data_IF_715622360352
#
_entry.id   IF_715622360352
#
_cell.length_a   1.000
_cell.length_b   1.000
_cell.length_c   1.000
_cell.angle_alpha   90.00
_cell.angle_beta   90.00
_cell.angle_gamma   90.00
#
_symmetry.space_group_name_H-M   'P 1'
#
loop_
_entity.id
_entity.type
_entity.pdbx_description
1 polymer ?
#
# COMPACT_ATOMS: atom_id res chain seq x y z
N UNK A 1 -2.48 -18.38 -2.03
CA UNK A 1 -3.42 -17.98 -2.67
C UNK A 1 -3.43 -17.10 -4.16
N UNK A 2 -4.70 -17.93 -4.71
CA UNK A 2 -4.38 -17.30 -6.68
C UNK A 2 -5.40 -16.19 -6.27
N UNK A 3 -4.74 -15.14 -7.22
CA UNK A 3 -5.49 -13.75 -6.99
C UNK A 3 -5.60 -13.53 -8.49
N UNK A 4 -6.57 -12.90 -9.18
CA UNK A 4 -7.02 -12.77 -10.41
C UNK A 4 -7.66 -11.29 -10.20
N UNK A 5 -6.98 -10.50 -11.24
CA UNK A 5 -7.85 -9.06 -11.23
C UNK A 5 -7.73 -8.73 -13.33
N UNK A 6 -9.13 -8.74 -13.32
CA UNK A 6 -9.28 -8.60 -14.82
C UNK A 6 -10.26 -7.53 -15.10
N UNK A 7 -9.84 -6.71 -15.85
CA UNK A 7 -11.04 -5.92 -17.02
C UNK A 7 -10.53 -5.46 -18.30
N UNK A 8 -10.86 -4.86 -19.29
CA UNK A 8 -10.49 -4.64 -20.44
C UNK A 8 -9.16 -4.28 -20.68
N UNK A 9 -8.53 -3.29 -19.53
CA UNK A 9 -7.41 -2.62 -19.75
C UNK A 9 -6.76 -3.07 -18.69
N UNK A 10 -6.89 -4.45 -17.75
CA UNK A 10 -5.55 -5.03 -16.79
C UNK A 10 -6.26 -6.47 -17.06
N UNK A 11 -4.99 -7.62 -16.77
CA UNK A 11 -5.18 -8.68 -16.74
C UNK A 11 -3.67 -8.96 -15.83
N UNK A 12 -4.28 -9.13 -14.40
CA UNK A 12 -3.45 -9.70 -13.30
C UNK A 12 -3.66 -10.77 -12.45
N UNK A 13 -2.52 -11.40 -12.71
CA UNK A 13 -3.16 -13.03 -11.96
C UNK A 13 -1.34 -12.91 -11.26
N UNK A 14 -1.86 -13.38 -10.13
CA UNK A 14 -0.60 -13.54 -9.26
C UNK A 14 -0.73 -15.03 -7.91
N UNK A 15 -0.05 -15.41 -7.31
CA UNK A 15 0.07 -16.02 -6.14
C UNK A 15 0.41 -15.77 -5.13
N UNK A 16 -0.45 -15.09 -3.77
CA UNK A 16 -0.07 -14.45 -2.63
C UNK A 16 -0.47 -15.34 -1.28
N UNK A 17 0.65 -15.59 -0.98
CA UNK A 17 0.55 -15.64 0.84
C UNK A 17 0.68 -14.87 2.03
N UNK A 18 1.70 -13.61 1.77
CA UNK A 18 1.50 -12.68 2.60
C UNK A 18 1.44 -11.54 2.49
N UNK A 19 2.70 -11.34 0.97
CA UNK A 19 2.98 -10.23 0.50
C UNK A 19 3.39 -10.70 -1.49
N UNK A 20 3.05 -9.66 -1.81
CA UNK A 20 3.63 -9.24 -3.33
C UNK A 20 3.97 -7.98 -3.43
N UNK A 21 5.54 -8.05 -4.24
CA UNK A 21 6.22 -7.13 -4.32
C UNK A 21 6.32 -6.35 -5.57
N UNK A 22 5.53 -5.70 -6.54
CA UNK A 22 4.96 -5.13 -8.09
C UNK A 22 6.42 -3.91 -8.38
N UNK A 23 7.39 -4.35 -9.03
CA UNK A 23 8.65 -3.94 -9.91
C UNK A 23 8.73 -3.69 -11.40
N UNK A 24 9.18 -3.41 -12.27
CA UNK A 24 9.25 -2.93 -13.16
C UNK A 24 9.17 -1.56 -13.95
N UNK A 25 9.56 -1.17 -15.14
CA UNK A 25 9.64 -0.38 -15.54
C UNK A 25 8.23 0.29 -16.30
N UNK A 26 7.21 -0.56 -16.37
CA UNK A 26 6.14 -0.18 -16.60
C UNK A 26 5.10 0.88 -15.82
N UNK A 27 5.35 1.81 -15.48
CA UNK A 27 4.35 2.63 -14.23
C UNK A 27 3.15 2.75 -14.25
N UNK A 28 2.80 2.66 -16.31
CA UNK A 28 1.25 2.93 -16.58
C UNK A 28 0.37 1.33 -16.20
N UNK A 29 0.90 0.31 -16.02
CA UNK A 29 0.47 -0.70 -15.55
C UNK A 29 0.72 -0.60 -14.48
N UNK A 30 1.27 -0.68 -13.44
CA UNK A 30 1.51 -0.26 -12.00
C UNK A 30 0.80 0.40 -11.54
N UNK A 31 0.27 1.32 -12.17
CA UNK A 31 -0.62 2.71 -11.78
C UNK A 31 -1.85 1.90 -11.91
N UNK A 32 -2.48 1.46 -13.08
CA UNK A 32 -3.54 0.58 -13.53
C UNK A 32 -3.86 -0.42 -12.37
N UNK A 33 -2.79 -1.15 -12.00
CA UNK A 33 -3.23 -2.28 -10.96
C UNK A 33 -3.76 -1.56 -9.65
N UNK A 34 -3.19 -0.62 -9.39
CA UNK A 34 -3.37 0.18 -8.03
C UNK A 34 -4.79 0.91 -8.07
N UNK A 35 -4.75 2.10 -9.58
CA UNK A 35 -6.52 2.15 -9.82
C UNK A 35 -7.36 1.04 -9.69
N UNK A 36 -7.55 -0.01 -10.41
CA UNK A 36 -8.54 -1.03 -10.01
C UNK A 36 -8.14 -1.55 -8.63
N UNK A 37 -7.47 -1.64 -7.91
CA UNK A 37 -7.70 -2.11 -6.42
C UNK A 37 -8.40 -0.34 -5.38
N UNK A 38 -7.83 0.43 -5.93
CA UNK A 38 -9.05 1.82 -5.28
C UNK A 38 -10.08 1.78 -5.52
N UNK A 39 -10.48 1.68 -6.74
CA UNK A 39 -12.17 1.68 -7.26
C UNK A 39 -12.41 0.58 -6.85
N UNK A 40 -12.02 -0.80 -6.58
CA UNK A 40 -12.92 -1.87 -6.01
C UNK A 40 -13.31 -1.38 -4.85
N UNK A 41 -12.71 -0.50 -3.68
CA UNK A 41 -13.20 -0.14 -2.18
C UNK A 41 -14.26 1.36 -2.82
N UNK A 42 -14.83 1.90 -3.53
CA UNK A 42 -15.12 3.01 -3.20
C UNK A 42 -17.04 2.66 -4.14
N UNK A 43 -17.02 2.15 -5.09
CA UNK A 43 -18.37 1.58 -5.65
C UNK A 43 -19.03 0.62 -6.20
N UNK A 44 -19.88 0.13 -6.07
CA UNK A 44 -20.24 -0.99 -7.05
C UNK A 44 -20.75 -0.45 -8.66
N UNK A 45 -20.80 0.89 -8.43
CA UNK A 45 -21.42 1.12 -9.79
C UNK A 45 -20.74 2.13 -10.64
N UNK A 46 -20.68 1.42 -11.82
CA UNK A 46 -19.68 2.73 -12.36
C UNK A 46 -20.15 3.39 -13.45
N UNK A 47 -19.70 4.56 -13.64
CA UNK A 47 -20.11 5.65 -14.62
C UNK A 47 -20.12 5.37 -16.31
N UNK A 48 -20.51 5.97 -16.73
CA UNK A 48 -20.07 6.09 -18.07
C UNK A 48 -19.10 5.80 -18.99
N UNK A 49 -18.19 6.55 -18.01
CA UNK A 49 -17.13 6.94 -18.51
C UNK A 49 -15.71 5.59 -17.76
N UNK A 50 -16.04 5.78 -16.65
CA UNK A 50 -15.68 4.46 -16.19
C UNK A 50 -16.00 2.64 -16.46
N UNK A 51 -17.70 2.62 -17.26
CA UNK A 51 -17.26 1.40 -17.84
C UNK A 51 -16.96 1.51 -18.94
N UNK A 52 -16.54 2.51 -19.97
CA UNK A 52 -15.55 2.65 -21.25
C UNK A 52 -14.45 2.33 -20.99
N UNK A 53 -13.67 2.63 -19.20
CA UNK A 53 -12.63 2.28 -19.30
C UNK A 53 -12.23 0.70 -18.66
N UNK A 54 -13.01 0.42 -17.97
CA UNK A 54 -13.25 -0.80 -17.25
C UNK A 54 -13.90 -1.77 -18.17
N UNK A 55 -14.67 -1.71 -19.36
CA UNK A 55 -15.37 -2.27 -19.65
C UNK A 55 -16.59 -2.26 -19.18
N UNK A 56 -18.08 -3.30 -19.96
CA UNK A 56 -19.25 -3.36 -19.52
C UNK A 56 -19.23 -4.59 -18.71
N UNK A 57 -18.78 -5.42 -18.15
CA UNK A 57 -18.51 -6.16 -17.12
C UNK A 57 -17.91 -5.56 -15.70
N UNK A 58 -17.22 -4.39 -16.02
CA UNK A 58 -16.41 -3.79 -14.97
C UNK A 58 -14.97 -4.91 -14.65
N UNK A 59 -14.55 -4.04 -13.31
CA UNK A 59 -13.39 -4.86 -12.51
C UNK A 59 -13.99 -6.39 -12.09
N UNK A 60 -13.91 -7.43 -12.74
CA UNK A 60 -13.33 -8.80 -12.09
C UNK A 60 -12.66 -8.82 -11.49
N UNK A 61 -12.87 -9.59 -10.19
CA UNK A 61 -12.19 -10.09 -9.12
C UNK A 61 -12.58 -11.39 -8.55
N UNK A 62 -11.17 -12.33 -8.58
CA UNK A 62 -11.41 -13.55 -8.22
C UNK A 62 -10.12 -13.75 -7.05
N UNK A 63 -10.83 -15.26 -6.28
CA UNK A 63 -9.76 -15.81 -5.52
C UNK A 63 -9.80 -17.06 -5.65
N UNK A 64 -8.82 -18.02 -5.91
CA UNK A 64 -8.98 -19.35 -6.34
C UNK A 64 -10.03 -19.91 -7.08
N UNK A 65 -9.71 -18.79 -8.73
CA UNK A 65 -11.08 -18.98 -9.11
C UNK A 65 -12.35 -18.83 -8.74
N UNK A 66 -12.71 -18.50 -7.92
CA UNK A 66 -13.80 -17.96 -6.95
C UNK A 66 -14.25 -16.67 -7.51
N UNK A 67 -15.39 -15.99 -8.52
CA UNK A 67 -15.27 -14.72 -8.16
C UNK A 67 -16.16 -14.23 -7.26
N UNK A 68 -15.83 -13.05 -6.26
CA UNK A 68 -15.53 -12.48 -5.07
C UNK A 68 -16.74 -11.37 -5.20
N UNK A 69 -17.29 -10.66 -4.22
CA UNK A 69 -18.24 -9.16 -4.65
C UNK A 69 -16.85 -8.62 -4.20
N UNK A 70 -16.08 -7.58 -4.43
CA UNK A 70 -14.81 -6.57 -4.37
C UNK A 70 -15.38 -5.49 -3.40
N UNK A 71 -16.78 -5.24 -3.32
CA UNK A 71 -17.25 -4.04 -2.52
C UNK A 71 -17.59 -4.76 -1.34
N UNK A 72 -17.30 -5.85 -1.18
CA UNK A 72 -17.55 -6.57 0.32
C UNK A 72 -16.12 -6.62 0.65
N UNK A 73 -14.91 -6.53 0.30
CA UNK A 73 -13.98 -6.59 0.59
C UNK A 73 -13.03 -5.85 1.68
N UNK A 74 -12.41 -5.96 2.45
CA UNK A 74 -11.41 -4.55 3.04
C UNK A 74 -10.30 -4.16 2.35
N UNK A 75 -10.23 -3.76 1.72
CA UNK A 75 -9.50 -2.92 1.06
C UNK A 75 -8.90 -1.73 0.98
N UNK A 76 -7.71 -1.58 2.12
CA UNK A 76 -7.05 -0.45 2.09
C UNK A 76 -5.86 0.51 1.40
N UNK A 77 -6.22 1.16 0.84
CA UNK A 77 -4.71 1.99 -0.33
C UNK A 77 -4.61 3.16 0.36
N UNK A 78 -2.81 2.77 -0.15
CA UNK A 78 -1.85 4.27 0.31
C UNK A 78 -0.98 4.47 -0.54
N UNK A 79 -1.22 5.88 -1.58
CA UNK A 79 -0.37 6.63 -1.98
C UNK A 79 0.54 7.23 -2.06
N UNK A 80 0.26 8.13 -0.44
CA UNK A 80 0.67 9.24 0.05
C UNK A 80 -0.18 9.63 1.42
N UNK A 81 0.70 10.82 2.16
CA UNK A 81 0.46 10.79 3.76
C UNK A 81 -1.24 11.50 3.45
N UNK A 82 -2.00 11.57 2.61
CA UNK A 82 -3.07 12.15 2.64
C UNK A 82 -4.23 10.64 3.30
N UNK A 83 -3.58 9.97 2.46
CA UNK A 83 -4.42 8.44 2.41
C UNK A 83 -4.08 7.72 3.74
N UNK A 84 -2.78 7.93 4.78
CA UNK A 84 -2.67 7.77 5.57
C UNK A 84 -2.95 8.54 6.86
N UNK A 85 -3.35 9.80 6.76
CA UNK A 85 -4.17 10.53 7.79
C UNK A 85 -5.26 10.35 7.54
N UNK A 86 -6.21 10.04 6.35
CA UNK A 86 -7.63 9.37 6.29
C UNK A 86 -7.16 8.28 6.95
N UNK A 87 -6.61 7.20 7.32
CA UNK A 87 -7.02 5.98 7.99
C UNK A 87 -7.28 6.32 9.52
N UNK A 88 -6.91 7.83 9.68
CA UNK A 88 -7.59 7.81 11.33
C UNK A 88 -8.72 8.68 11.00
N UNK A 89 -9.32 9.02 10.14
CA UNK A 89 -10.53 9.44 10.13
C UNK A 89 -11.95 8.64 11.07
N UNK A 90 -12.80 9.73 11.82
CA UNK A 90 -13.76 9.28 12.75
C UNK A 90 -14.84 8.76 11.76
N UNK A 91 -14.78 8.15 10.80
CA UNK A 91 -15.91 7.61 10.15
C UNK A 91 -16.29 6.26 10.37
N UNK A 92 -17.65 5.64 10.76
CA UNK A 92 -18.60 4.93 10.86
C UNK A 92 -17.74 3.51 9.81
N UNK A 93 -16.67 3.69 9.08
CA UNK A 93 -15.80 2.76 8.43
C UNK A 93 -14.78 2.39 8.58
N UNK A 94 -13.80 3.35 9.45
CA UNK A 94 -12.58 3.38 9.65
C UNK A 94 -12.44 2.65 10.62
N UNK A 95 -11.26 2.40 10.75
CA UNK A 95 -10.43 0.69 11.57
C UNK A 95 -10.64 1.93 13.28
N UNK A 96 -10.29 3.16 13.22
CA UNK A 96 -9.68 3.58 14.01
C UNK A 96 -11.18 3.93 14.88
N UNK A 97 -12.39 4.41 14.30
CA UNK A 97 -13.56 4.56 14.64
C UNK A 97 -13.66 3.70 15.67
N UNK A 98 -14.25 2.24 14.92
CA UNK A 98 -14.48 0.60 15.23
C UNK A 98 -13.62 0.19 16.57
N UNK A 99 -12.30 0.49 16.44
CA UNK A 99 -11.51 0.59 17.85
C UNK A 99 -11.95 1.09 19.06
N UNK A 100 -12.26 2.82 18.87
CA UNK A 100 -12.91 3.80 19.99
C UNK A 100 -14.47 3.27 20.32
N UNK A 101 -15.28 2.72 19.25
CA UNK A 101 -16.49 2.44 19.76
C UNK A 101 -16.27 1.32 20.59
N UNK A 102 -15.43 0.03 20.31
CA UNK A 102 -14.94 -0.77 21.56
C UNK A 102 -14.89 -1.12 22.86
N UNK A 103 -13.81 0.54 22.81
CA UNK A 103 -13.43 1.03 24.43
C UNK A 103 -14.76 1.39 24.65
N UNK A 104 -15.81 2.51 23.83
CA UNK A 104 -17.14 2.87 24.43
C UNK A 104 -18.01 1.96 24.86
N UNK A 105 -17.94 0.83 24.36
CA UNK A 105 -19.02 -0.25 25.17
C UNK A 105 -18.57 -0.14 26.52
N UNK A 106 -17.77 -0.08 27.02
CA UNK A 106 -17.41 0.24 28.79
C UNK A 106 -18.64 1.18 29.14
N UNK A 107 -19.34 0.14 29.89
CA UNK A 107 -20.71 0.63 31.22
C UNK A 107 -20.80 1.49 31.63
N UNK A 108 -19.71 2.08 31.97
CA UNK A 108 -19.07 3.27 32.77
C UNK A 108 -19.38 4.29 31.77
N UNK A 109 -19.04 4.23 30.79
CA UNK A 109 -18.48 5.28 29.77
C UNK A 109 -20.14 5.49 29.13
N UNK A 110 -20.61 4.34 28.98
CA UNK A 110 -22.18 4.31 27.95
C UNK A 110 -23.58 4.74 29.36
N UNK A 111 -23.18 4.86 30.41
CA UNK A 111 -24.18 5.64 31.35
C UNK A 111 -23.97 7.14 31.28
N UNK A 112 -22.13 7.70 31.62
CA UNK A 112 -22.06 9.22 31.41
C UNK A 112 -22.29 9.44 29.91
N UNK A 113 -22.87 8.82 28.84
CA UNK A 113 -23.00 9.14 27.46
C UNK A 113 -24.99 9.32 27.71
N UNK A 114 -25.43 8.08 28.59
CA UNK A 114 -26.70 8.48 28.46
C UNK A 114 -27.71 9.41 29.23
N UNK A 115 -26.20 10.22 30.57
CA UNK A 115 -26.90 11.23 31.12
C UNK A 115 -26.09 12.57 30.04
N UNK A 116 -25.45 12.56 29.10
CA UNK A 116 -24.92 13.50 28.06
C UNK A 116 -26.49 13.78 27.60
N UNK A 117 -26.77 12.11 26.71
CA UNK A 117 -28.33 12.52 26.07
C UNK A 117 -28.94 13.23 26.96
N UNK A 118 -29.63 12.99 28.01
CA UNK A 118 -30.80 13.69 29.00
C UNK A 118 -30.51 14.95 29.09
N UNK A 119 -29.48 15.71 29.12
CA UNK A 119 -28.74 16.98 29.16
C UNK A 119 -29.19 17.66 27.66
N UNK A 120 -28.48 17.04 26.59
CA UNK A 120 -28.95 17.63 25.05
C UNK A 120 -30.61 17.82 24.97
N UNK A 121 -31.20 16.32 25.77
CA UNK A 121 -32.85 16.59 25.69
C UNK A 121 -33.59 18.11 26.24
N UNK A 122 -33.08 17.74 27.47
CA UNK A 122 -33.72 18.82 28.50
C UNK A 122 -32.64 21.10 27.63
N UNK A 123 -32.11 20.51 27.16
CA UNK A 123 -31.55 21.96 26.28
C UNK A 123 -32.39 22.13 25.08
N UNK A 124 -32.60 20.82 24.59
CA UNK A 124 -33.93 20.59 23.34
C UNK A 124 -34.54 21.47 23.66
N UNK A 125 -35.28 21.03 24.64
CA UNK A 125 -37.02 21.38 25.09
C UNK A 125 -36.61 22.76 25.62
N UNK A 126 -35.71 23.50 26.07
CA UNK A 126 -35.64 25.09 26.74
C UNK A 126 -35.47 26.23 25.21
N UNK A 127 -34.80 25.07 24.00
CA UNK A 127 -34.63 25.99 22.59
C UNK A 127 -35.95 26.03 22.44
N UNK A 128 -36.92 24.93 22.09
CA UNK A 128 -37.89 24.70 21.80
C UNK A 128 -39.39 25.47 22.31
N UNK A 129 -39.46 25.81 23.69
CA UNK A 129 -40.10 26.64 24.47
C UNK A 129 -39.76 28.02 24.21
N UNK A 130 -38.63 27.95 23.84
CA UNK A 130 -38.43 30.12 23.31
C UNK A 130 -38.54 30.02 21.91
N UNK A 131 -38.06 29.04 20.96
CA UNK A 131 -38.71 29.29 19.77
C UNK A 131 -39.83 29.31 19.43
N UNK A 132 -40.91 28.34 19.85
CA UNK A 132 -42.62 28.45 19.97
C UNK A 132 -42.87 29.79 20.55
N UNK A 133 -42.21 30.47 21.30
CA UNK A 133 -42.76 32.21 21.80
C UNK A 133 -42.50 33.18 21.03
N UNK A 134 -41.50 32.86 20.29
CA UNK A 134 -40.69 33.75 19.28
C UNK A 134 -40.67 33.85 17.87
N UNK A 135 -40.93 32.95 17.18
CA UNK A 135 -40.76 31.98 16.00
C UNK A 135 -41.84 31.17 15.92
N UNK A 136 -43.12 31.38 15.14
CA UNK A 136 -44.51 30.44 15.24
C UNK A 136 -44.25 29.81 14.33
N UNK A 137 -43.90 27.98 14.30
CA UNK A 137 -43.64 27.30 13.41
C UNK A 137 -42.12 26.28 12.98
N UNK A 138 -41.37 27.14 13.92
CA UNK A 138 -39.84 25.92 13.92
C UNK A 138 -39.81 25.75 15.12
N UNK A 139 -39.38 24.26 14.94
CA UNK A 139 -38.54 23.27 15.83
C UNK A 139 -37.44 22.90 15.79
N UNK A 140 -36.37 22.79 16.63
CA UNK A 140 -35.28 22.76 17.06
C UNK A 140 -35.10 20.95 16.16
N UNK A 141 -34.69 20.20 15.17
CA UNK A 141 -34.68 19.27 15.38
C UNK A 141 -33.70 18.41 16.89
N UNK A 142 -33.78 17.01 16.97
CA UNK A 142 -33.02 16.48 18.04
C UNK A 142 -32.05 16.09 17.75
N UNK A 143 -30.81 16.03 18.62
CA UNK A 143 -29.59 15.81 18.33
C UNK A 143 -28.56 14.85 19.74
N UNK A 144 -28.50 14.09 19.47
CA UNK A 144 -27.51 13.07 20.32
C UNK A 144 -26.05 13.67 20.42
N UNK A 145 -25.37 13.06 21.57
CA UNK A 145 -23.89 12.79 21.79
C UNK A 145 -23.72 12.15 20.34
N UNK A 146 -24.09 11.22 19.73
CA UNK A 146 -23.36 10.73 18.76
C UNK A 146 -23.36 11.79 17.62
N UNK A 147 -24.28 12.47 17.52
CA UNK A 147 -24.19 13.76 16.73
C UNK A 147 -23.36 14.74 16.92
N UNK A 148 -22.78 14.74 17.88
CA UNK A 148 -21.77 16.08 18.27
C UNK A 148 -20.36 15.10 18.09
N UNK A 149 -20.51 13.72 18.47
CA UNK A 149 -19.04 13.14 18.13
C UNK A 149 -18.92 13.13 16.97
N UNK A 150 -20.00 12.68 15.57
CA UNK A 150 -19.45 12.80 14.69
C UNK A 150 -19.21 13.98 13.75
N UNK A 151 -19.66 15.11 15.01
CA UNK A 151 -19.29 16.25 14.07
C UNK A 151 -18.00 17.30 14.53
N UNK A 152 -17.58 16.93 15.65
CA UNK A 152 -16.58 17.34 16.50
C UNK A 152 -15.69 16.73 16.83
N UNK A 153 -15.71 15.46 17.06
CA UNK A 153 -14.14 14.46 17.36
C UNK A 153 -13.22 14.56 16.23
N UNK A 154 -12.49 15.04 17.23
CA UNK A 154 -11.11 15.21 16.46
C UNK A 154 -9.98 13.99 16.75
N UNK A 155 -9.07 13.78 16.44
CA UNK A 155 -7.93 12.56 17.01
C UNK A 155 -6.97 13.74 16.98
N UNK A 156 -5.96 13.86 18.08
CA UNK A 156 -4.90 14.86 17.82
C UNK A 156 -3.51 13.52 18.69
N UNK A 157 -2.58 13.69 18.39
CA UNK A 157 -1.35 13.26 18.64
C UNK A 157 -0.98 13.82 20.13
N UNK A 158 -0.87 12.83 21.47
CA UNK A 158 -0.48 13.64 22.59
C UNK A 158 0.97 12.75 22.77
N UNK A 159 2.15 14.29 23.20
CA UNK A 159 3.43 14.25 23.77
C UNK A 159 3.80 15.03 24.95
N UNK A 160 4.65 15.14 25.40
CA UNK A 160 5.21 15.08 27.24
C UNK A 160 5.11 16.52 26.60
N UNK A 161 5.19 17.52 25.52
CA UNK A 161 4.59 18.77 25.40
C UNK A 161 3.54 19.25 24.79
N UNK A 162 2.42 18.34 24.31
CA UNK A 162 1.24 18.61 24.44
C UNK A 162 0.88 17.98 23.75
N UNK A 163 -0.29 18.79 22.22
CA UNK A 163 -1.62 18.20 21.61
C UNK A 163 -0.76 18.99 20.39
N UNK A 164 -0.58 17.71 19.44
CA UNK A 164 -0.05 18.34 17.98
C UNK A 164 -1.19 17.26 16.89
N UNK A 165 -1.24 18.17 15.95
CA UNK A 165 -1.92 17.75 14.80
C UNK A 165 -1.27 16.61 14.10
N UNK A 166 -1.72 15.71 13.63
CA UNK A 166 -1.58 14.43 12.87
C UNK A 166 -0.92 14.83 11.37
N UNK A 167 -1.15 16.10 11.21
CA UNK A 167 -0.51 16.71 9.84
C UNK A 167 1.09 17.08 9.79
N UNK A 168 1.49 16.66 11.12
CA UNK A 168 2.88 17.33 12.05
C UNK A 168 3.41 16.34 12.22
N UNK A 169 3.03 14.81 12.32
CA UNK A 169 3.57 13.68 12.39
C UNK A 169 4.32 12.80 11.08
N UNK A 170 5.27 12.14 11.34
CA UNK A 170 5.68 11.34 10.20
C UNK A 170 5.55 10.32 10.08
N UNK A 171 5.13 10.18 8.83
CA UNK A 171 3.87 8.99 8.26
C UNK A 171 3.92 7.84 8.54
N UNK A 172 5.87 7.20 8.76
CA UNK A 172 6.27 5.95 9.79
C UNK A 172 5.50 5.89 11.15
N UNK A 173 5.52 7.28 11.83
CA UNK A 173 4.80 7.08 13.29
C UNK A 173 3.23 7.05 13.01
N UNK A 174 2.69 7.36 12.51
CA UNK A 174 0.74 7.02 12.02
C UNK A 174 0.99 5.92 11.29
N UNK A 175 1.54 4.89 10.54
CA UNK A 175 1.45 3.97 10.15
C UNK A 175 1.89 2.70 11.33
N UNK A 176 2.97 3.21 12.34
CA UNK A 176 3.18 2.38 13.06
C UNK A 176 2.01 2.32 14.30
N UNK A 177 1.41 3.56 14.51
CA UNK A 177 0.15 3.41 15.10
C UNK A 177 -1.33 2.73 14.82
N UNK A 178 -1.18 3.15 13.51
CA UNK A 178 -2.34 2.36 12.98
C UNK A 178 -2.18 0.89 12.64
N UNK A 179 -0.91 0.53 12.94
CA UNK A 179 -0.79 -1.32 12.44
C UNK A 179 -1.20 -1.74 14.11
N UNK A 180 -1.29 -0.49 15.22
CA UNK A 180 -1.34 -1.60 16.93
C UNK A 180 -2.47 -1.69 16.62
N UNK A 181 -3.85 -0.71 15.99
CA UNK A 181 -4.66 -1.15 16.26
C UNK A 181 -5.38 -2.49 14.84
N UNK A 182 -4.49 -2.01 14.25
CA UNK A 182 -4.33 -2.73 12.58
C UNK A 182 -4.33 -3.83 12.74
N UNK A 183 -3.63 -4.66 14.39
CA UNK A 183 -3.16 -5.81 15.26
C UNK A 183 -4.67 -6.58 15.10
N UNK A 184 -5.13 -5.98 16.06
CA UNK A 184 -6.77 -6.33 16.96
C UNK A 184 -7.43 -6.93 15.97
N UNK A 185 -7.30 -5.58 15.36
CA UNK A 185 -8.78 -5.44 13.93
C UNK A 185 -8.61 -6.71 13.10
N UNK A 186 -7.18 -7.23 12.83
CA UNK A 186 -7.40 -8.17 12.00
C UNK A 186 -7.32 -9.52 12.71
N UNK A 187 -6.85 -9.95 13.58
CA UNK A 187 -7.39 -10.62 14.83
C UNK A 187 -8.93 -11.29 15.10
N UNK A 188 -9.31 -10.00 15.34
CA UNK A 188 -11.54 -10.43 14.63
C UNK A 188 -11.75 -10.33 13.74
N UNK A 189 -11.70 -10.10 12.99
CA UNK A 189 -12.09 -10.54 11.50
C UNK A 189 -11.75 -11.73 10.93
N UNK A 190 -13.56 -12.15 10.03
CA UNK A 190 -13.32 -13.12 9.76
C UNK A 190 -13.21 -13.17 7.91
N UNK A 191 -12.45 -12.46 7.20
CA UNK A 191 -12.37 -12.13 5.74
C UNK A 191 -10.90 -11.28 6.17
N UNK A 192 -10.24 -11.89 4.66
CA UNK A 192 -9.22 -11.26 4.01
C UNK A 192 -9.24 -9.45 3.96
N UNK A 193 -8.34 -9.13 4.70
CA UNK A 193 -7.87 -7.71 4.90
C UNK A 193 -7.23 -7.47 3.81
N UNK A 194 -6.91 -6.44 2.47
CA UNK A 194 -6.33 -6.11 1.39
C UNK A 194 -5.48 -4.97 1.88
N UNK A 195 -4.07 -4.81 2.16
CA UNK A 195 -3.05 -3.43 2.50
C UNK A 195 -2.94 -4.04 1.04
N UNK A 196 -2.86 -1.84 0.00
CA UNK A 196 -2.15 -1.87 -1.28
C UNK A 196 -1.36 -0.65 -1.09
N UNK A 197 -0.40 -0.69 -1.49
CA UNK A 197 0.49 0.40 -0.89
C UNK A 197 1.46 1.10 -2.64
N UNK A 198 1.25 2.20 -2.56
CA UNK A 198 1.88 2.46 -3.96
C UNK A 198 3.17 3.73 -3.39
N UNK A 199 4.09 3.13 -4.11
CA UNK A 199 5.06 4.00 -3.89
C UNK A 199 5.67 4.63 -3.11
N UNK A 200 5.47 3.68 -1.69
CA UNK A 200 6.23 3.94 -0.25
C UNK A 200 7.42 4.66 -0.06
N UNK A 201 8.44 4.61 -0.81
CA UNK A 201 9.49 6.01 -1.31
C UNK A 201 9.57 7.01 -1.09
N UNK A 202 8.03 7.46 -1.65
CA UNK A 202 8.09 9.11 -1.92
C UNK A 202 7.54 9.41 -0.85
N UNK A 203 7.11 9.02 0.34
CA UNK A 203 6.63 9.47 1.45
C UNK A 203 6.69 8.56 2.63
N UNK A 204 7.48 7.88 2.46
CA UNK A 204 7.72 7.06 3.78
C UNK A 204 9.94 6.85 4.08
N UNK A 205 10.34 7.14 4.70
CA UNK A 205 11.84 6.75 5.62
C UNK A 205 11.67 5.53 5.26
N UNK A 206 13.19 5.08 4.80
CA UNK A 206 13.70 3.73 5.00
C UNK A 206 13.25 2.85 5.99
N UNK A 207 13.67 3.27 7.09
CA UNK A 207 13.74 2.98 8.62
C UNK A 207 12.27 2.54 8.63
N UNK A 208 11.61 3.40 8.64
CA UNK A 208 10.08 3.49 8.98
C UNK A 208 9.91 2.41 7.98
N UNK A 209 9.67 2.27 6.61
CA UNK A 209 9.15 1.36 5.86
C UNK A 209 9.72 0.09 6.38
N UNK A 210 11.07 -0.19 6.43
CA UNK A 210 11.67 -1.83 6.82
C UNK A 210 10.53 -2.09 8.23
N UNK A 211 10.48 -1.39 9.07
CA UNK A 211 9.81 -2.11 10.34
C UNK A 211 8.23 -1.99 10.44
N UNK A 212 7.62 -1.09 9.27
CA UNK A 212 6.19 -1.30 8.98
C UNK A 212 6.30 -2.77 8.04
N UNK A 213 6.80 -3.08 6.65
CA UNK A 213 6.47 -4.26 6.35
C UNK A 213 7.19 -5.41 7.29
N UNK A 214 8.05 -5.09 8.08
CA UNK A 214 8.37 -6.78 9.14
C UNK A 214 7.11 -6.58 10.29
N UNK A 215 6.77 -5.86 10.55
CA UNK A 215 5.18 -5.85 11.00
C UNK A 215 4.04 -6.66 10.75
N UNK A 216 3.86 -5.86 9.39
CA UNK A 216 3.21 -6.45 8.45
C UNK A 216 2.95 -7.63 8.14
N UNK A 217 4.49 -8.45 8.29
CA UNK A 217 4.49 -9.61 7.60
C UNK A 217 4.07 -10.46 8.92
N UNK A 218 4.57 -10.03 9.93
CA UNK A 218 4.50 -10.91 11.37
C UNK A 218 2.90 -10.89 11.34
N UNK A 219 2.12 -9.84 11.77
CA UNK A 219 0.59 -10.19 11.43
C UNK A 219 0.14 -10.65 9.92
N UNK A 220 0.48 -10.60 9.16
CA UNK A 220 0.21 -11.54 8.14
C UNK A 220 0.33 -12.68 8.13
N UNK A 221 1.62 -13.44 8.65
CA UNK A 221 1.76 -14.75 8.73
C UNK A 221 1.44 -15.36 10.09
N UNK A 222 0.93 -15.01 11.07
CA UNK A 222 0.27 -15.25 12.14
C UNK A 222 -1.61 -15.30 11.68
N UNK A 223 -1.64 -14.31 11.64
CA UNK A 223 -3.19 -14.60 11.17
C UNK A 223 -3.87 -15.02 9.78
N UNK A 224 -2.75 -14.84 8.84
CA UNK A 224 -3.63 -15.69 7.18
C UNK A 224 -3.98 -14.30 6.76
N UNK A 225 -5.03 -13.86 7.47
CA UNK A 225 -5.90 -12.57 6.61
C UNK A 225 -5.26 -11.40 6.55
N UNK A 226 -4.14 -10.78 6.94
CA UNK A 226 -3.57 -9.71 5.95
C UNK A 226 -3.01 -10.28 4.55
N UNK A 227 -3.20 -9.34 3.64
CA UNK A 227 -2.67 -9.67 2.23
C UNK A 227 -1.98 -7.97 1.83
N UNK A 228 -0.42 -7.86 1.28
CA UNK A 228 -0.46 -7.05 1.09
C UNK A 228 0.35 -6.60 -0.31
N UNK A 229 0.17 -6.01 -1.12
CA UNK A 229 0.80 -5.51 -2.40
C UNK A 229 1.46 -4.02 -1.97
N UNK A 230 2.68 -4.33 -2.65
CA UNK A 230 3.43 -3.12 -2.38
C UNK A 230 3.87 -2.85 -4.18
N UNK A 231 3.42 -1.73 -4.38
CA UNK A 231 3.71 -1.44 -5.76
C UNK A 231 5.03 -0.36 -5.98
N UNK A 232 5.91 -0.55 -6.57
CA UNK A 232 7.54 0.27 -6.37
C UNK A 232 7.26 1.13 -7.55
N UNK A 233 8.11 2.07 -7.16
CA UNK A 233 8.43 3.28 -7.78
C UNK A 233 9.75 3.42 -8.80
N UNK A 234 10.71 3.01 -8.05
CA UNK A 234 12.38 3.25 -8.16
C UNK A 234 13.18 1.77 -7.17
N UNK A 235 14.35 1.76 -7.73
CA UNK A 235 15.42 0.38 -6.71
C UNK A 235 14.90 0.51 -5.71
N UNK A 236 14.67 -0.56 -5.13
CA UNK A 236 14.72 -1.54 -3.66
C UNK A 236 15.17 -1.30 -2.91
N UNK A 237 15.86 -1.73 -1.72
CA UNK A 237 16.54 -1.50 -0.88
C UNK A 237 16.78 -2.76 -0.86
N UNK A 238 18.12 -3.45 -0.52
CA UNK A 238 18.86 -4.79 -0.28
C UNK A 238 18.42 -5.30 0.87
N UNK A 239 18.53 -4.18 1.74
CA UNK A 239 18.08 -4.57 3.33
C UNK A 239 16.99 -4.89 3.71
N UNK A 240 15.63 -4.37 2.81
CA UNK A 240 14.35 -4.98 2.84
C UNK A 240 13.52 -6.07 2.30
N UNK A 241 14.67 -6.39 0.92
CA UNK A 241 13.99 -7.34 0.00
C UNK A 241 15.41 -8.23 -0.28
N UNK A 242 15.20 -9.63 0.34
CA UNK A 242 15.99 -11.04 0.23
C UNK A 242 15.70 -11.62 -0.78
N UNK A 243 16.39 -12.90 -0.87
CA UNK A 243 15.78 -13.94 -1.31
C UNK A 243 14.63 -14.67 -1.49
N UNK A 244 14.21 -14.39 -0.06
CA UNK A 244 13.02 -15.47 0.27
C UNK A 244 11.53 -14.48 -0.71
N UNK A 245 12.01 -13.11 -1.25
CA UNK A 245 10.45 -12.43 -2.12
C UNK A 245 11.09 -12.61 -3.05
N UNK A 246 12.05 -13.50 -3.56
CA UNK A 246 11.95 -13.86 -5.22
C UNK A 246 10.46 -14.25 -6.04
N UNK A 247 10.33 -15.50 -5.22
CA UNK A 247 9.21 -15.90 -6.01
C UNK A 247 7.60 -14.91 -5.32
N UNK A 248 7.75 -14.12 -4.57
CA UNK A 248 6.73 -12.89 -4.15
C UNK A 248 6.49 -11.72 -5.21
N UNK A 249 7.51 -11.91 -6.35
CA UNK A 249 7.94 -10.52 -6.89
C UNK A 249 7.38 -10.59 -8.41
N UNK A 250 6.97 -9.43 -8.65
CA UNK A 250 5.79 -9.37 -10.36
C UNK A 250 6.37 -8.35 -10.75
N UNK A 251 7.12 -8.67 -11.77
CA UNK A 251 7.43 -7.44 -12.91
C UNK A 251 6.46 -7.25 -13.77
N UNK A 252 6.17 -5.47 -13.96
CA UNK A 252 5.51 -5.20 -14.68
C UNK A 252 6.01 -4.72 -15.88
N UNK A 253 5.62 -5.48 -17.09
CA UNK A 253 6.74 -5.02 -18.10
C UNK A 253 5.70 -4.83 -19.20
N UNK A 254 5.56 -5.27 -20.25
CA UNK A 254 4.19 -5.86 -20.96
C UNK A 254 2.83 -6.38 -20.95
N UNK A 255 3.66 -7.50 -19.53
CA UNK A 255 2.29 -7.94 -19.07
C UNK A 255 2.92 -8.41 -17.37
N UNK A 256 1.91 -9.10 -16.57
CA UNK A 256 2.67 -9.01 -15.24
C UNK A 256 2.72 -10.61 -15.01
N UNK A 257 4.36 -10.96 -14.59
CA UNK A 257 4.91 -11.52 -14.69
C UNK A 257 5.64 -12.14 -12.83
N UNK A 258 4.87 -13.09 -12.51
CA UNK A 258 5.35 -13.10 -11.13
C UNK A 258 6.61 -13.88 -11.45
N UNK A 259 7.88 -13.95 -10.79
CA UNK A 259 9.13 -14.98 -10.74
C UNK A 259 9.08 -16.17 -9.94
N UNK A 260 9.85 -17.09 -10.30
CA UNK A 260 9.61 -18.38 -9.91
C UNK A 260 10.61 -18.12 -8.08
N UNK A 261 10.38 -19.88 -7.81
CA UNK A 261 11.06 -19.82 -6.32
C UNK A 261 12.76 -19.09 -6.82
N UNK A 262 13.40 -19.15 -5.79
CA UNK A 262 14.93 -18.49 -5.87
C UNK A 262 15.99 -19.97 -6.61
N UNK A 263 15.58 -20.70 -6.43
CA UNK A 263 16.69 -21.59 -7.24
C UNK A 263 16.72 -21.39 -8.71
N UNK A 264 14.99 -21.90 -9.03
CA UNK A 264 14.91 -22.04 -10.61
C UNK A 264 15.06 -20.53 -11.12
N UNK A 265 15.29 -19.42 -10.60
CA UNK A 265 15.34 -17.96 -10.96
C UNK A 265 17.26 -17.89 -10.64
N UNK A 266 17.59 -18.68 -10.34
CA UNK A 266 19.14 -18.77 -10.20
C UNK A 266 19.18 -19.62 -11.67
N UNK A 267 19.14 -20.74 -11.39
CA UNK A 267 19.47 -21.80 -12.60
C UNK A 267 19.01 -20.92 -14.28
N UNK A 268 18.07 -20.34 -13.97
CA UNK A 268 17.84 -19.41 -15.55
C UNK A 268 18.73 -18.62 -15.54
N UNK A 269 19.19 -17.80 -14.52
CA UNK A 269 20.33 -16.68 -14.61
C UNK A 269 21.59 -17.05 -15.16
N UNK A 270 21.99 -18.24 -14.33
CA UNK A 270 23.26 -18.93 -14.69
C UNK A 270 23.36 -19.33 -16.11
N UNK A 271 22.06 -20.35 -16.56
CA UNK A 271 22.30 -20.66 -17.92
C UNK A 271 22.76 -19.03 -19.02
N UNK A 272 22.34 -18.18 -18.84
CA UNK A 272 22.96 -16.75 -20.02
C UNK A 272 23.45 -16.28 -19.63
N UNK A 273 24.14 -16.13 -18.23
CA UNK A 273 25.34 -15.84 -18.18
C UNK A 273 26.31 -15.41 -18.59
N UNK A 274 27.42 -14.83 -18.49
CA UNK A 274 28.75 -15.05 -19.32
C UNK A 274 29.89 -15.55 -18.93
N UNK A 275 29.72 -15.69 -17.68
CA UNK A 275 31.09 -16.30 -17.03
C UNK A 275 30.51 -17.32 -16.06
N UNK A 276 31.27 -18.16 -15.05
CA UNK A 276 30.57 -18.80 -13.90
C UNK A 276 30.42 -17.67 -13.00
N UNK A 277 29.07 -18.17 -12.48
CA UNK A 277 28.45 -17.54 -11.46
C UNK A 277 28.36 -18.05 -10.39
N UNK A 278 29.62 -16.96 -9.11
CA UNK A 278 29.85 -17.48 -7.93
C UNK A 278 29.24 -16.54 -6.89
N UNK A 279 27.57 -15.96 -7.72
CA UNK A 279 27.08 -15.27 -6.36
C UNK A 279 25.79 -15.74 -5.48
N UNK A 280 25.78 -15.88 -4.13
CA UNK A 280 24.55 -16.85 -3.37
C UNK A 280 23.38 -15.70 -3.85
N UNK A 281 22.21 -16.73 -2.96
CA UNK A 281 21.06 -16.54 -3.23
C UNK A 281 20.62 -14.98 -2.93
N UNK A 282 20.87 -14.50 -2.54
CA UNK A 282 20.58 -13.42 -0.99
C UNK A 282 21.70 -11.98 -2.06
N UNK A 283 22.72 -12.18 -2.88
CA UNK A 283 23.64 -11.43 -3.21
C UNK A 283 22.70 -11.45 -4.54
N UNK A 284 22.33 -12.49 -5.28
CA UNK A 284 21.87 -12.59 -6.64
C UNK A 284 20.28 -11.68 -6.45
N UNK A 285 19.72 -12.05 -5.60
CA UNK A 285 18.55 -11.18 -4.98
C UNK A 285 18.90 -9.74 -4.95
N UNK A 286 19.63 -9.41 -4.22
CA UNK A 286 19.99 -7.63 -3.58
C UNK A 286 20.16 -7.27 -4.98
N UNK A 287 21.12 -8.01 -6.30
CA UNK A 287 21.59 -7.62 -7.32
C UNK A 287 20.34 -7.04 -8.38
N UNK A 288 19.21 -8.13 -8.16
CA UNK A 288 17.94 -8.29 -9.14
C UNK A 288 16.96 -6.82 -8.03
N UNK A 289 16.92 -6.50 -7.55
CA UNK A 289 16.20 -5.62 -6.79
C UNK A 289 16.61 -4.08 -6.55
N UNK A 290 18.31 -3.77 -7.06
CA UNK A 290 19.01 -2.65 -7.74
C UNK A 290 18.63 -2.35 -8.96
N UNK A 291 18.35 -3.31 -10.18
CA UNK A 291 17.83 -3.34 -11.20
C UNK A 291 16.09 -3.41 -11.58
N UNK A 292 15.52 -3.70 -10.72
CA UNK A 292 14.59 -3.97 -10.98
C UNK A 292 13.40 -3.44 -11.57
N UNK A 293 13.52 -2.19 -11.40
CA UNK A 293 12.28 -1.03 -11.46
C UNK A 293 13.27 -0.78 -13.51
N UNK A 294 14.50 -1.12 -14.21
CA UNK A 294 14.35 -1.02 -15.42
C UNK A 294 14.09 -2.12 -15.76
N UNK A 295 13.99 -2.83 -15.47
CA UNK A 295 13.46 -4.09 -15.93
C UNK A 295 12.10 -3.75 -17.18
N UNK A 296 12.33 -4.12 -18.77
CA UNK A 296 11.85 -3.19 -19.23
C UNK A 296 12.00 -2.46 -19.89
N UNK A 297 13.09 -1.56 -19.87
CA UNK A 297 13.51 -0.53 -20.56
C UNK A 297 14.34 -1.08 -21.76
N UNK A 298 13.73 -0.26 -22.92
CA UNK A 298 14.83 -0.57 -23.85
C UNK A 298 15.81 -0.27 -24.06
N UNK A 299 16.00 1.22 -23.58
CA UNK A 299 17.12 2.19 -24.03
C UNK A 299 17.46 2.80 -22.44
N UNK A 300 18.46 2.90 -21.71
CA UNK A 300 19.01 2.87 -20.77
C UNK A 300 20.28 4.14 -20.43
N UNK A 301 19.66 5.13 -21.12
CA UNK A 301 20.22 6.15 -21.35
C UNK A 301 21.20 6.93 -20.67
N UNK A 302 22.46 7.46 -20.37
CA UNK A 302 23.46 8.21 -20.07
C UNK A 302 23.50 8.72 -18.37
N UNK A 303 22.09 8.85 -17.78
CA UNK A 303 21.97 9.43 -16.46
C UNK A 303 21.72 8.66 -15.70
N UNK A 304 21.93 6.83 -15.82
CA UNK A 304 21.65 6.25 -15.17
C UNK A 304 22.95 5.38 -14.39
N UNK A 305 23.50 5.66 -12.96
CA UNK A 305 24.58 5.11 -12.71
C UNK A 305 24.02 3.91 -12.17
N UNK A 306 24.10 2.61 -12.72
CA UNK A 306 24.22 1.22 -13.13
C UNK A 306 25.79 0.60 -12.28
N UNK A 307 25.56 -0.61 -11.46
CA UNK A 307 26.70 -1.04 -11.49
C UNK A 307 27.30 -2.53 -12.45
N UNK A 308 28.69 -2.06 -12.92
CA UNK A 308 29.23 -3.34 -14.18
C UNK A 308 28.12 -4.42 -13.99
N UNK A 309 28.50 -5.89 -12.71
CA UNK A 309 27.94 -6.61 -12.71
C UNK A 309 26.00 -6.60 -12.54
N UNK A 310 25.65 -5.22 -12.31
CA UNK A 310 23.72 -5.05 -11.84
C UNK A 310 23.65 -4.87 -13.66
N UNK A 311 24.35 -4.27 -14.96
CA UNK A 311 24.12 -4.17 -15.47
C UNK A 311 24.12 -5.78 -16.63
N UNK A 312 25.35 -6.37 -16.44
CA UNK A 312 25.56 -7.80 -16.88
C UNK A 312 23.53 -8.82 -16.46
N UNK A 313 23.78 -8.43 -15.55
CA UNK A 313 22.06 -9.41 -15.11
C UNK A 313 21.15 -8.88 -15.08
N UNK A 314 21.05 -7.29 -15.82
CA UNK A 314 20.16 -6.42 -16.28
C UNK A 314 20.14 -7.10 -17.92
N UNK A 315 21.05 -7.16 -18.73
CA UNK A 315 20.94 -8.05 -19.69
C UNK A 315 20.41 -9.41 -20.16
N UNK A 316 20.95 -9.93 -18.64
CA UNK A 316 20.77 -11.47 -19.03
C UNK A 316 18.86 -11.71 -18.79
N UNK A 317 18.70 -10.40 -17.42
CA UNK A 317 17.06 -10.77 -17.23
C UNK A 317 16.59 -10.62 -18.95
N UNK A 318 17.30 -9.55 -19.42
CA UNK A 318 16.32 -9.11 -20.90
C UNK A 318 16.43 -10.30 -21.79
N UNK A 319 17.19 -10.75 -21.97
CA UNK A 319 17.42 -11.82 -22.72
C UNK A 319 16.08 -12.98 -22.24
N UNK A 320 16.23 -13.45 -20.71
CA UNK A 320 15.32 -14.56 -20.55
C UNK A 320 13.70 -14.09 -20.69
N UNK A 321 13.35 -12.92 -20.73
CA UNK A 321 12.27 -11.87 -20.60
C UNK A 321 11.24 -11.43 -22.22
N UNK A 322 12.56 -12.34 -23.20
CA UNK A 322 12.37 -11.74 -24.64
C UNK A 322 12.84 -9.89 -24.87
N UNK A 323 13.08 -9.40 -24.13
CA UNK A 323 13.14 -7.98 -23.45
C UNK A 323 14.50 -7.25 -23.63
N UNK A 324 15.22 -7.05 -24.98
CA UNK A 324 16.68 -6.98 -25.25
C UNK A 324 17.13 -5.23 -24.74
N UNK A 325 17.84 -5.20 -23.77
CA UNK A 325 18.04 -3.95 -23.34
C UNK A 325 19.75 -3.65 -23.88
N UNK A 326 19.70 -2.20 -24.71
CA UNK A 326 20.33 -1.17 -24.97
C UNK A 326 21.35 -0.70 -23.82
N UNK A 327 22.56 -0.54 -23.69
CA UNK A 327 23.25 0.10 -23.21
C UNK A 327 24.43 1.01 -23.79
N UNK A 328 24.34 2.82 -23.72
CA UNK A 328 24.93 3.50 -23.74
C UNK A 328 26.26 3.55 -21.98
N UNK A 329 27.17 3.57 -22.18
CA UNK A 329 28.08 3.37 -21.38
C UNK A 329 28.99 4.77 -21.57
N UNK A 330 29.17 5.08 -20.76
CA UNK A 330 29.84 6.32 -20.79
C UNK A 330 31.50 6.22 -20.93
N UNK A 331 31.98 6.67 -22.28
CA UNK A 331 33.53 6.26 -22.47
C UNK A 331 34.70 7.50 -21.76
N UNK A 332 33.93 7.89 -20.76
CA UNK A 332 34.62 9.36 -19.95
C UNK A 332 35.77 8.60 -19.08
N UNK A 333 37.19 8.59 -19.31
CA UNK A 333 38.10 7.99 -18.77
C UNK A 333 38.55 9.57 -17.66
N UNK A 334 38.52 9.31 -16.31
CA UNK A 334 39.05 9.95 -15.40
C UNK A 334 40.61 10.35 -15.43
N UNK A 335 40.94 11.96 -15.57
CA UNK A 335 42.11 12.63 -15.47
C UNK A 335 43.18 11.71 -14.42
N UNK A 336 44.22 11.81 -14.48
CA UNK A 336 45.32 11.54 -13.18
C UNK A 336 44.87 12.68 -11.95
N UNK A 337 44.30 14.08 -12.22
CA UNK A 337 44.20 14.40 -10.64
C UNK A 337 42.82 13.38 -10.06
N UNK A 338 42.02 13.46 -11.21
CA UNK A 338 40.86 12.94 -10.40
C UNK A 338 40.95 11.27 -9.89
N UNK A 339 41.64 10.97 -10.66
CA UNK A 339 42.13 9.41 -10.06
C UNK A 339 43.23 9.35 -8.89
N UNK A 340 43.98 10.53 -8.78
CA UNK A 340 44.54 10.38 -7.40
C UNK A 340 43.63 11.03 -6.19
N UNK A 341 42.38 12.06 -6.61
CA UNK A 341 41.63 12.31 -5.34
C UNK A 341 40.59 11.58 -4.94
N UNK A 342 40.50 10.41 -5.71
CA UNK A 342 39.52 9.23 -5.36
C UNK A 342 40.52 7.98 -4.47
N UNK A 343 41.41 8.20 -4.58
CA UNK A 343 42.87 7.11 -4.05
C UNK A 343 43.62 7.75 -3.07
N UNK A 344 43.00 8.68 -2.87
CA UNK A 344 43.42 9.43 -0.76
C UNK A 344 42.87 9.16 0.15
#
# INVERSE_FOLDING_TARGET
MKVELTSDQLHFIADIDDILVVVGSNHMMKDQLFYHMRKMKVTSCYTDEETKFYGAGGIQFKLDDKKINASKQQIYTIDGRQDIEGLFTLDKKSLIFNELLREVEDINLVRQLDQVNDQLMRVEQEINQKLDTALYSLELKTFEWSTLFGKFAELKFSDAAGYVSLDSQASGQLLSQWLISGEKFVKDQEQVIWLVIRYPETYLEINDYLSFIEKVRVIAQETKLLKMIVIHYKQLDPNIYSDEFIDKTIIATNRFEQLPEIEYFRDNVQKYYPDEMTDTDNILAQRFYRISHLIGETEIYKNSTIFTKDMVLLKVLGDILEMPVTFETSDETLSALETAFLLE
#
